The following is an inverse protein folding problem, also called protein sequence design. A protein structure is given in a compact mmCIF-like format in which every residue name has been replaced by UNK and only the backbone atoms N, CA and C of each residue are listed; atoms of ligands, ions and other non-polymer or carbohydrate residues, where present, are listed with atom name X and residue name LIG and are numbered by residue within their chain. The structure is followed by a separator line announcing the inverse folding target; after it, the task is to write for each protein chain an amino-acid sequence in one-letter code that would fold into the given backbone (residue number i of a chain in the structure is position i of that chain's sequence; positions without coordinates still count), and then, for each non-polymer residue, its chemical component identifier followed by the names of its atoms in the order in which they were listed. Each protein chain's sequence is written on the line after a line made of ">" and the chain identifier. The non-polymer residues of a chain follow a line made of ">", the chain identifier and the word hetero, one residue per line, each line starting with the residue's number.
data_IF_626358201496
#
_entry.id   IF_626358201496
#
_cell.length_a   1.000
_cell.length_b   1.000
_cell.length_c   1.000
_cell.angle_alpha   90.00
_cell.angle_beta   90.00
_cell.angle_gamma   90.00
#
_symmetry.space_group_name_H-M   'P 1'
#
loop_
_entity.id
_entity.type
_entity.pdbx_description
1 polymer ?
#
# COMPACT_ATOMS: atom_id res chain seq x y z
N UNK A 1 18.01 12.28 -10.55
CA UNK A 1 16.70 12.58 -9.79
C UNK A 1 16.47 12.53 -8.54
N UNK A 2 15.18 13.24 -8.09
CA UNK A 2 15.08 14.00 -7.10
C UNK A 2 14.49 12.80 -6.09
N UNK A 3 14.91 12.36 -4.62
CA UNK A 3 14.54 11.29 -4.12
C UNK A 3 13.32 11.51 -3.30
N UNK A 4 11.50 11.34 -3.78
CA UNK A 4 10.68 11.31 -3.51
C UNK A 4 9.91 10.85 -2.41
N UNK A 5 9.31 11.30 -1.42
CA UNK A 5 8.46 11.01 -0.74
C UNK A 5 7.79 11.38 -0.29
N UNK A 6 6.51 10.69 0.57
CA UNK A 6 5.49 10.80 1.28
C UNK A 6 5.42 10.89 3.03
N UNK A 7 4.70 11.90 3.57
CA UNK A 7 4.92 11.59 4.83
C UNK A 7 3.93 12.30 5.42
N UNK A 8 2.69 10.96 5.98
CA UNK A 8 1.46 10.84 6.17
C UNK A 8 1.42 10.92 8.02
N UNK A 9 0.73 12.23 8.28
CA UNK A 9 0.83 12.71 9.76
C UNK A 9 -0.32 12.07 10.43
N UNK A 10 -0.99 11.39 11.55
CA UNK A 10 -1.84 10.88 11.88
C UNK A 10 -2.30 11.69 12.81
N UNK A 11 -3.42 11.84 12.84
CA UNK A 11 -4.59 12.15 13.08
C UNK A 11 -5.50 11.97 14.72
N UNK A 12 -5.92 12.94 15.90
CA UNK A 12 -6.69 11.79 16.60
C UNK A 12 -7.66 11.15 16.26
N UNK A 13 -8.27 11.58 15.05
CA UNK A 13 -9.24 10.64 14.60
C UNK A 13 -9.29 9.25 13.75
N UNK A 14 -7.43 9.05 13.79
CA UNK A 14 -6.80 7.73 13.00
C UNK A 14 -6.66 7.99 11.32
N UNK A 15 -6.80 9.75 10.90
CA UNK A 15 -6.94 9.52 9.35
C UNK A 15 -5.30 10.42 9.64
N UNK A 16 -5.24 10.48 7.99
CA UNK A 16 -3.27 11.05 7.94
C UNK A 16 -3.45 12.44 7.03
N UNK A 17 -3.10 13.55 7.17
CA UNK A 17 -2.96 14.66 6.97
C UNK A 17 -1.34 14.49 5.64
N UNK A 18 -1.19 14.49 4.73
CA UNK A 18 -0.51 14.01 3.89
C UNK A 18 0.81 14.95 3.55
N UNK A 19 1.71 15.12 3.01
CA UNK A 19 2.81 15.76 3.30
C UNK A 19 3.81 15.22 2.04
N UNK A 20 4.71 16.32 1.35
CA UNK A 20 5.73 16.30 0.18
C UNK A 20 6.76 16.41 0.67
N UNK A 21 7.80 15.79 0.19
CA UNK A 21 9.33 15.80 0.47
C UNK A 21 10.03 15.73 -0.81
N UNK A 22 10.80 16.54 -1.08
CA UNK A 22 11.68 16.37 -2.32
C UNK A 22 13.08 15.11 -2.62
N UNK A 23 13.36 15.41 -1.07
CA UNK A 23 14.84 14.66 -0.61
C UNK A 23 14.71 13.85 0.07
N UNK A 24 13.46 13.55 0.85
CA UNK A 24 13.12 12.22 1.81
C UNK A 24 13.19 10.97 1.45
N UNK A 25 13.48 10.58 -0.05
CA UNK A 25 13.16 9.58 -0.66
C UNK A 25 15.03 8.96 -0.64
N UNK A 26 15.36 9.42 -0.12
CA UNK A 26 16.87 9.11 -0.64
C UNK A 26 17.51 7.55 0.41
N UNK A 27 16.98 7.62 1.70
CA UNK A 27 17.21 6.50 2.73
C UNK A 27 16.29 6.82 4.12
N UNK A 28 15.88 5.64 4.89
CA UNK A 28 15.35 6.25 6.40
C UNK A 28 15.62 7.16 7.16
N UNK A 29 16.81 8.09 6.61
CA UNK A 29 17.25 9.26 7.72
C UNK A 29 16.17 10.14 8.15
N UNK A 30 15.65 10.56 7.21
CA UNK A 30 14.33 11.44 7.34
C UNK A 30 13.49 10.90 8.50
N UNK A 31 13.62 9.64 8.63
CA UNK A 31 12.35 9.51 9.93
C UNK A 31 13.06 10.09 11.17
N UNK A 32 14.58 10.23 11.58
CA UNK A 32 15.54 10.15 12.71
C UNK A 32 15.12 12.25 12.73
N UNK A 33 15.23 12.65 11.53
CA UNK A 33 14.75 14.28 11.70
C UNK A 33 13.67 14.69 11.67
N UNK A 34 12.54 14.31 12.05
CA UNK A 34 11.51 14.09 12.20
C UNK A 34 11.16 14.50 13.09
N UNK A 35 10.69 15.63 14.57
CA UNK A 35 9.88 15.20 15.92
C UNK A 35 9.64 15.99 16.15
N UNK A 36 8.86 16.05 17.43
CA UNK A 36 7.92 17.34 18.11
C UNK A 36 8.51 18.99 18.19
N UNK A 37 10.03 18.97 17.91
CA UNK A 37 10.69 20.26 17.93
C UNK A 37 10.74 20.86 16.51
N UNK A 38 10.79 19.45 15.35
CA UNK A 38 11.18 19.76 14.20
C UNK A 38 10.06 19.01 13.23
N UNK A 39 8.88 19.21 13.29
CA UNK A 39 7.37 18.16 12.53
C UNK A 39 7.17 18.27 11.51
N UNK A 40 8.60 19.24 10.55
CA UNK A 40 8.86 19.45 9.43
C UNK A 40 9.86 18.78 8.81
N UNK A 41 10.88 18.51 9.48
CA UNK A 41 12.12 17.96 9.46
C UNK A 41 13.18 19.49 8.99
N UNK A 42 13.05 20.38 9.45
CA UNK A 42 13.57 22.09 8.79
C UNK A 42 13.56 22.00 7.61
N UNK A 43 12.20 22.04 7.44
CA UNK A 43 11.55 22.05 5.98
C UNK A 43 12.20 21.33 4.47
N UNK A 44 12.88 20.35 5.09
CA UNK A 44 12.89 18.93 4.06
C UNK A 44 11.58 18.33 3.65
N UNK A 45 10.58 18.55 4.88
CA UNK A 45 8.76 18.69 4.33
C UNK A 45 8.16 19.94 3.69
N UNK A 46 7.44 19.64 3.06
CA UNK A 46 6.78 20.98 2.56
C UNK A 46 5.43 21.22 3.59
N UNK A 47 5.69 22.17 3.52
CA UNK A 47 4.73 22.92 4.64
C UNK A 47 2.99 22.73 3.94
N UNK A 48 3.13 22.50 3.14
CA UNK A 48 1.75 22.89 2.38
C UNK A 48 1.22 21.27 2.28
N UNK A 49 0.38 20.92 2.42
CA UNK A 49 -0.47 19.73 2.77
C UNK A 49 -0.87 18.80 1.27
N UNK A 50 -0.77 18.08 1.11
CA UNK A 50 -1.38 16.97 -0.76
C UNK A 50 -2.43 16.68 -0.09
N UNK A 51 -2.73 16.27 0.70
CA UNK A 51 -4.70 15.95 0.85
C UNK A 51 -4.45 15.59 2.60
N UNK A 52 -5.47 15.87 3.10
CA UNK A 52 -5.94 16.22 4.42
C UNK A 52 -7.01 15.23 4.91
N UNK A 53 -6.66 14.99 6.24
CA UNK A 53 -7.69 13.97 6.34
C UNK A 53 -7.91 12.29 6.05
N UNK A 54 -7.52 11.75 5.68
CA UNK A 54 -7.54 10.81 4.43
C UNK A 54 -6.83 9.72 5.15
N UNK A 55 -8.00 8.14 5.27
CA UNK A 55 -7.79 7.02 5.50
C UNK A 55 -6.19 6.23 4.69
N UNK A 56 -5.49 5.78 5.07
CA UNK A 56 -4.30 4.97 5.14
C UNK A 56 -4.06 4.36 3.87
N UNK A 57 -5.69 3.33 3.38
CA UNK A 57 -5.74 3.08 2.05
C UNK A 57 -5.80 3.92 0.97
N UNK A 58 -6.26 5.14 1.45
CA UNK A 58 -6.09 5.91 0.49
C UNK A 58 -4.84 7.08 -0.19
N UNK A 59 -4.17 6.68 0.86
CA UNK A 59 -2.99 7.00 0.91
C UNK A 59 -2.29 6.38 -0.05
N UNK A 60 -2.62 4.56 0.01
CA UNK A 60 -2.08 4.25 -1.03
C UNK A 60 -2.47 4.17 -2.48
N UNK A 61 -4.28 4.04 -2.74
CA UNK A 61 -4.27 4.38 -3.96
C UNK A 61 -4.91 5.46 -4.57
N UNK A 62 -4.43 6.58 -4.05
CA UNK A 62 -4.64 7.86 -4.81
C UNK A 62 -3.26 8.70 -5.06
N UNK A 63 -2.46 8.20 -4.09
CA UNK A 63 -1.53 9.60 -3.71
C UNK A 63 0.21 9.15 -3.81
N UNK A 64 0.32 7.26 -3.64
CA UNK A 64 1.17 6.58 -3.45
C UNK A 64 1.80 6.50 -4.86
N UNK A 65 2.34 7.01 -5.60
CA UNK A 65 1.96 6.62 -6.91
C UNK A 65 4.11 5.68 -6.86
N UNK A 66 4.23 4.32 -7.20
CA UNK A 66 5.56 3.63 -7.03
C UNK A 66 6.58 4.08 -8.19
N UNK A 67 5.82 4.72 -8.63
CA UNK A 67 6.59 4.74 -9.83
C UNK A 67 8.00 6.29 -9.68
N UNK A 68 7.11 7.34 -9.11
CA UNK A 68 7.52 8.50 -8.56
C UNK A 68 8.00 8.67 -6.66
N UNK A 69 7.49 8.07 -6.08
CA UNK A 69 7.57 8.09 -4.69
C UNK A 69 8.87 6.48 -4.72
N UNK A 70 9.63 6.99 -3.53
CA UNK A 70 10.59 5.74 -3.28
C UNK A 70 10.26 5.31 -1.55
N UNK A 71 10.08 6.31 -0.90
CA UNK A 71 9.63 6.19 0.58
C UNK A 71 8.12 6.79 1.02
N UNK A 72 7.85 6.08 1.82
CA UNK A 72 6.29 6.69 2.60
C UNK A 72 7.06 6.58 4.06
N UNK A 73 6.94 7.55 4.75
CA UNK A 73 6.51 7.91 5.92
C UNK A 73 5.32 7.79 6.48
N UNK A 74 5.16 6.97 7.61
CA UNK A 74 3.68 7.48 8.66
C UNK A 74 4.60 7.54 10.08
N UNK A 75 3.94 9.06 10.64
CA UNK A 75 4.36 10.09 11.58
C UNK A 75 3.35 9.69 12.33
N UNK A 76 3.42 9.53 14.19
CA UNK A 76 2.53 9.17 15.21
C UNK A 76 2.69 10.42 16.14
N UNK A 77 2.36 11.46 16.04
CA UNK A 77 2.65 12.85 17.12
C UNK A 77 1.62 11.82 18.14
N UNK A 78 0.67 11.48 18.25
CA UNK A 78 0.43 10.85 19.51
C UNK A 78 1.45 9.81 20.20
N UNK A 79 1.57 9.44 19.66
CA UNK A 79 3.32 8.45 20.35
C UNK A 79 4.44 8.85 20.35
N UNK A 80 4.72 9.85 20.86
CA UNK A 80 5.69 10.86 21.16
C UNK A 80 6.81 11.17 19.29
N UNK A 81 6.27 11.26 18.37
CA UNK A 81 6.31 11.25 17.10
C UNK A 81 6.87 9.81 16.56
N UNK A 82 6.48 8.56 17.21
CA UNK A 82 6.83 7.57 16.21
C UNK A 82 6.89 7.82 14.82
N UNK A 83 7.95 7.34 14.05
CA UNK A 83 8.18 7.56 12.47
C UNK A 83 8.41 5.94 12.20
N UNK A 84 7.33 5.64 11.11
CA UNK A 84 7.61 4.41 10.62
C UNK A 84 7.80 4.48 8.98
N UNK A 85 9.11 4.31 8.90
CA UNK A 85 9.26 4.21 7.42
C UNK A 85 9.35 2.83 6.47
N UNK A 86 8.97 3.09 5.50
CA UNK A 86 8.43 2.50 4.30
C UNK A 86 9.38 2.69 3.01
N UNK A 87 10.12 1.83 2.53
CA UNK A 87 10.64 1.38 0.97
C UNK A 87 9.27 1.28 0.13
N UNK A 88 9.08 1.82 -0.60
CA UNK A 88 8.28 2.17 -2.31
C UNK A 88 8.67 1.30 -3.24
N UNK A 89 8.03 0.17 -4.04
CA UNK A 89 8.76 -0.50 -4.61
C UNK A 89 7.76 -0.70 -6.22
N UNK A 90 8.11 -0.55 -7.10
CA UNK A 90 7.59 0.08 -8.26
C UNK A 90 7.49 -1.42 -8.94
N UNK A 91 6.33 -2.45 -9.19
CA UNK A 91 6.40 -3.72 -9.38
C UNK A 91 6.32 -3.40 -11.01
N UNK A 92 6.18 -2.62 -12.13
CA UNK A 92 5.57 -2.62 -13.52
C UNK A 92 7.02 -2.69 -14.24
N UNK A 93 6.92 -2.70 -15.59
CA UNK A 93 8.01 -2.80 -16.45
C UNK A 93 7.37 -1.23 -17.45
N UNK A 94 6.45 -0.64 -17.81
CA UNK A 94 6.06 0.11 -18.56
C UNK A 94 6.48 1.47 -18.24
N UNK A 95 5.59 2.55 -18.97
CA UNK A 95 5.64 4.37 -18.77
C UNK A 95 5.13 4.76 -17.39
N UNK A 96 4.38 3.73 -17.03
CA UNK A 96 3.66 4.37 -15.24
C UNK A 96 2.74 5.68 -15.44
N UNK A 97 1.73 5.16 -17.02
CA UNK A 97 0.68 6.35 -16.58
C UNK A 97 -0.68 6.31 -17.00
N UNK A 98 -1.31 5.14 -16.20
CA UNK A 98 -2.31 5.23 -15.24
C UNK A 98 -2.41 3.38 -14.58
N UNK A 99 -2.86 3.43 -13.48
CA UNK A 99 -3.31 2.17 -12.79
C UNK A 99 -1.72 1.07 -11.92
N UNK A 100 -0.40 1.41 -11.63
CA UNK A 100 0.79 1.55 -11.39
C UNK A 100 0.90 0.35 -9.96
N UNK A 101 1.19 -0.81 -10.50
CA UNK A 101 1.34 -1.60 -8.91
C UNK A 101 2.42 -1.39 -8.12
N UNK A 102 2.56 -1.18 -6.73
CA UNK A 102 3.44 -0.84 -5.94
C UNK A 102 3.20 -1.53 -5.01
N UNK A 103 4.68 -1.79 -4.07
CA UNK A 103 4.79 -2.91 -3.23
C UNK A 103 5.37 -1.73 -1.53
N UNK A 104 4.88 -1.82 -0.35
CA UNK A 104 5.52 -1.40 0.43
C UNK A 104 6.61 -2.67 0.97
N UNK A 105 7.53 -2.12 2.00
CA UNK A 105 8.68 -2.97 2.91
C UNK A 105 9.12 -2.44 3.79
N UNK A 106 8.73 -2.50 4.87
CA UNK A 106 9.20 -2.22 6.01
C UNK A 106 10.68 -1.86 6.02
N UNK A 107 11.37 -0.43 7.02
CA UNK A 107 13.09 -0.93 6.82
C UNK A 107 13.57 -1.28 7.83
N UNK A 108 13.10 -2.40 8.14
CA UNK A 108 13.38 -3.01 9.90
C UNK A 108 14.86 -3.91 9.29
N UNK A 109 14.95 -4.17 7.87
CA UNK A 109 15.98 -4.63 7.05
C UNK A 109 16.48 -3.42 6.25
N UNK A 110 17.81 -3.72 5.63
CA UNK A 110 18.96 -2.49 5.65
C UNK A 110 18.50 -2.14 4.26
N UNK A 111 18.32 -1.00 4.14
CA UNK A 111 17.63 0.09 2.80
C UNK A 111 18.53 -0.62 1.51
N UNK A 112 19.72 -0.46 1.72
CA UNK A 112 20.60 -1.19 0.23
C UNK A 112 20.69 -2.29 -0.13
N UNK A 113 20.55 -3.17 0.82
CA UNK A 113 20.19 -4.72 0.49
C UNK A 113 18.69 -4.72 -0.41
N UNK A 114 17.51 -4.67 0.20
CA UNK A 114 15.89 -4.41 -0.04
C UNK A 114 16.54 -3.62 -1.81
N UNK A 115 17.12 -2.16 -1.78
CA UNK A 115 16.95 -1.77 -3.18
C UNK A 115 17.55 -2.86 -4.58
N UNK A 116 19.25 -3.44 -3.67
CA UNK A 116 20.05 -4.22 -4.59
C UNK A 116 19.35 -5.75 -5.13
N UNK A 117 18.68 -6.35 -3.94
CA UNK A 117 17.71 -7.04 -4.20
C UNK A 117 16.98 -7.57 -5.64
N UNK A 118 16.06 -5.81 -5.07
CA UNK A 118 15.31 -5.69 -6.16
C UNK A 118 15.21 -5.33 -7.26
N UNK A 119 16.54 -3.89 -7.46
CA UNK A 119 16.61 -3.74 -8.56
C UNK A 119 17.66 -5.15 -9.57
N UNK A 120 18.55 -5.86 -9.00
CA UNK A 120 19.29 -6.87 -9.74
C UNK A 120 17.71 -8.22 -10.20
N UNK A 121 16.57 -8.46 -9.29
CA UNK A 121 15.65 -9.08 -9.43
C UNK A 121 14.89 -8.57 -10.83
N UNK A 122 14.70 -7.37 -10.69
CA UNK A 122 13.97 -6.53 -11.89
C UNK A 122 14.55 -6.53 -12.90
N UNK A 123 15.93 -6.68 -13.20
CA UNK A 123 16.63 -6.60 -14.28
C UNK A 123 17.00 -8.34 -14.91
N UNK A 124 16.62 -8.87 -14.10
CA UNK A 124 16.92 -10.67 -14.79
C UNK A 124 15.57 -10.81 -15.36
N UNK A 125 14.82 -10.02 -14.76
CA UNK A 125 13.32 -10.06 -15.33
C UNK A 125 12.80 -9.57 -16.61
N UNK A 126 13.81 -8.55 -16.38
CA UNK A 126 13.48 -7.87 -17.85
C UNK A 126 14.09 -8.49 -18.87
N UNK A 127 15.09 -9.20 -18.85
CA UNK A 127 16.38 -10.50 -19.70
C UNK A 127 15.08 -11.10 -19.89
N UNK A 128 14.67 -11.76 -19.16
CA UNK A 128 13.38 -12.85 -19.20
C UNK A 128 12.54 -12.79 -20.16
N UNK A 129 11.63 -11.64 -19.90
CA UNK A 129 10.71 -10.98 -20.51
C UNK A 129 11.21 -10.99 -22.13
N UNK A 130 12.05 -10.40 -22.32
CA UNK A 130 12.94 -9.68 -23.96
C UNK A 130 13.07 -10.77 -24.45
N UNK A 131 13.80 -11.83 -23.85
CA UNK A 131 13.93 -12.96 -24.44
C UNK A 131 12.56 -14.20 -24.98
N UNK A 132 11.55 -13.63 -24.36
CA UNK A 132 9.91 -14.35 -24.37
C UNK A 132 9.81 -15.62 -23.56
N UNK A 133 10.95 -15.21 -22.69
CA UNK A 133 10.87 -16.71 -21.59
C UNK A 133 9.47 -16.50 -20.77
N UNK A 134 8.83 -15.40 -19.98
CA UNK A 134 8.32 -14.92 -19.55
C UNK A 134 7.14 -13.98 -20.32
N UNK A 135 5.81 -13.88 -19.55
CA UNK A 135 4.65 -12.69 -20.08
C UNK A 135 5.55 -11.76 -18.83
N UNK A 136 5.03 -10.67 -19.20
CA UNK A 136 5.30 -9.55 -18.06
C UNK A 136 4.30 -9.37 -16.63
N UNK A 137 3.14 -9.95 -16.95
CA UNK A 137 2.31 -10.32 -16.23
C UNK A 137 2.48 -11.42 -15.25
N UNK A 138 3.27 -12.42 -15.98
CA UNK A 138 3.89 -13.52 -15.32
C UNK A 138 5.00 -13.01 -14.06
N UNK A 139 5.92 -12.36 -14.91
CA UNK A 139 7.07 -11.59 -14.28
C UNK A 139 6.84 -10.49 -13.00
N UNK A 140 5.54 -9.84 -13.04
CA UNK A 140 4.57 -8.64 -12.41
C UNK A 140 4.71 -9.62 -11.09
N UNK A 141 3.63 -11.03 -11.26
CA UNK A 141 3.20 -12.19 -10.32
C UNK A 141 4.38 -12.29 -9.43
N UNK A 142 5.19 -12.94 -10.22
CA UNK A 142 6.50 -13.81 -9.90
C UNK A 142 7.29 -12.56 -8.34
N UNK A 143 7.24 -11.52 -9.19
CA UNK A 143 7.56 -10.22 -8.15
C UNK A 143 6.86 -9.92 -6.88
N UNK A 144 5.88 -9.90 -6.95
CA UNK A 144 4.78 -9.99 -5.83
C UNK A 144 4.69 -10.82 -4.93
N UNK A 145 4.55 -12.02 -5.40
CA UNK A 145 5.32 -13.35 -4.22
C UNK A 145 6.30 -13.02 -3.62
N UNK A 146 7.36 -12.79 -4.30
CA UNK A 146 8.70 -12.79 -3.64
C UNK A 146 8.69 -11.60 -2.33
N UNK A 147 8.28 -10.18 -2.69
CA UNK A 147 8.24 -8.95 -1.55
C UNK A 147 7.65 -9.79 -0.90
N UNK A 148 6.52 -10.30 -0.98
CA UNK A 148 5.73 -10.84 0.26
C UNK A 148 6.14 -11.99 1.04
N UNK A 149 6.83 -12.64 0.51
CA UNK A 149 7.63 -13.94 0.87
C UNK A 149 8.93 -13.41 1.51
N UNK A 150 9.79 -12.57 1.20
CA UNK A 150 11.12 -12.58 1.59
C UNK A 150 11.04 -11.31 2.68
N UNK A 151 10.08 -10.31 2.50
CA UNK A 151 10.34 -8.86 2.90
C UNK A 151 8.89 -8.54 3.56
N UNK A 152 8.18 -9.96 4.06
CA UNK A 152 6.70 -9.23 4.19
C UNK A 152 5.93 -7.90 3.92
N UNK A 153 6.33 -7.85 2.37
CA UNK A 153 6.11 -6.51 2.17
C UNK A 153 4.35 -6.39 1.63
N UNK A 154 3.66 -5.26 1.41
CA UNK A 154 2.70 -5.42 1.40
C UNK A 154 1.98 -4.98 -0.20
N UNK A 155 1.71 -5.56 -1.50
CA UNK A 155 1.04 -4.92 -2.63
C UNK A 155 0.02 -4.33 -2.76
N UNK A 156 -0.02 -2.73 -3.31
CA UNK A 156 -0.86 -2.21 -3.23
C UNK A 156 -1.42 -1.88 -5.04
N UNK A 157 -2.18 -1.46 -4.97
CA UNK A 157 -2.50 -1.09 -6.50
C UNK A 157 -2.65 0.87 -6.82
N UNK A 158 -1.75 1.78 -7.09
CA UNK A 158 -2.44 2.94 -7.23
C UNK A 158 -3.23 3.44 -8.81
N UNK A 159 -4.23 4.27 -8.16
CA UNK A 159 -5.26 4.64 -9.21
C UNK A 159 -4.81 5.77 -9.69
N UNK A 160 -4.37 6.61 -8.08
CA UNK A 160 -4.54 8.26 -8.71
C UNK A 160 -5.13 8.88 -8.53
N UNK A 161 -5.64 10.10 -7.84
CA UNK A 161 -6.51 11.10 -7.84
C UNK A 161 -7.17 10.99 -8.82
N UNK A 162 -7.67 9.95 -9.84
CA UNK A 162 -8.76 10.75 -10.91
C UNK A 162 -9.72 11.52 -10.55
N UNK A 163 -10.29 12.21 -11.32
CA UNK A 163 -11.81 12.98 -11.17
C UNK A 163 -13.14 12.17 -10.71
N UNK A 164 -13.47 12.56 -9.89
CA UNK A 164 -14.05 11.46 -9.10
C UNK A 164 -15.32 11.77 -9.79
N UNK A 165 -16.12 10.62 -10.71
CA UNK A 165 -17.15 10.83 -11.16
C UNK A 165 -18.43 11.13 -10.73
N UNK A 166 -18.95 11.82 -10.42
CA UNK A 166 -20.19 12.12 -9.87
C UNK A 166 -21.46 12.08 -10.84
N UNK A 167 -22.38 10.77 -10.49
CA UNK A 167 -23.03 10.50 -10.48
C UNK A 167 -23.01 9.47 -11.86
N UNK A 168 -23.82 8.37 -12.26
CA UNK A 168 -24.27 7.98 -13.00
C UNK A 168 -25.25 6.62 -12.50
N UNK A 169 -26.39 6.44 -11.43
CA UNK A 169 -27.19 5.84 -11.22
C UNK A 169 -27.92 5.52 -12.29
N UNK A 170 -27.87 3.83 -12.94
CA UNK A 170 -29.09 3.23 -13.37
C UNK A 170 -27.99 1.43 -13.70
N UNK A 171 -29.26 0.85 -13.37
CA UNK A 171 -29.12 -1.17 -13.26
C UNK A 171 -29.07 -1.93 -14.68
N UNK A 172 -28.13 -2.54 -14.24
CA UNK A 172 -28.19 -3.67 -15.49
C UNK A 172 -27.41 -4.67 -15.65
N UNK A 173 -28.37 -6.39 -15.03
CA UNK A 173 -27.59 -7.64 -15.17
C UNK A 173 -26.67 -7.78 -16.10
N UNK A 174 -25.83 -9.16 -15.40
CA UNK A 174 -25.90 -10.27 -15.96
C UNK A 174 -24.45 -10.78 -15.93
N UNK A 175 -23.60 -11.52 -15.43
CA UNK A 175 -23.13 -12.65 -15.62
C UNK A 175 -21.28 -12.66 -15.30
N UNK A 176 -21.02 -13.42 -13.81
CA UNK A 176 -20.20 -14.46 -13.86
C UNK A 176 -18.74 -14.49 -14.38
N UNK A 177 -17.72 -15.21 -13.51
CA UNK A 177 -17.34 -15.41 -12.16
C UNK A 177 -16.43 -15.11 -11.64
N UNK A 178 -17.31 -15.80 -10.53
CA UNK A 178 -15.83 -15.38 -8.85
C UNK A 178 -14.83 -16.13 -9.00
N UNK A 179 -14.01 -15.53 -8.97
CA UNK A 179 -12.03 -16.09 -8.45
C UNK A 179 -12.27 -15.95 -6.88
N UNK A 180 -12.36 -17.24 -6.30
CA UNK A 180 -12.18 -17.37 -4.52
C UNK A 180 -10.69 -16.59 -4.37
N UNK A 181 -10.61 -16.06 -4.11
CA UNK A 181 -9.41 -15.20 -2.89
C UNK A 181 -8.73 -16.60 -2.16
N UNK A 182 -6.94 -16.50 -2.99
CA UNK A 182 -6.42 -18.23 -2.52
C UNK A 182 -5.92 -17.68 -1.18
N UNK A 183 -6.20 -18.36 -0.28
CA UNK A 183 -6.38 -18.31 1.37
C UNK A 183 -4.85 -17.55 1.66
N UNK A 184 -4.85 -16.60 2.47
CA UNK A 184 -3.47 -15.66 3.00
C UNK A 184 -3.18 -17.39 3.97
N UNK A 185 -1.62 -16.90 3.69
CA UNK A 185 -0.46 -17.60 4.77
C UNK A 185 -0.88 -17.36 6.02
N UNK A 186 -0.89 -18.12 7.11
CA UNK A 186 -1.33 -17.75 8.66
C UNK A 186 -0.40 -17.05 9.46
N UNK A 187 -0.69 -15.93 9.96
CA UNK A 187 -0.70 -15.96 11.28
C UNK A 187 0.28 -14.77 11.99
N UNK A 188 1.79 -15.58 11.58
CA UNK A 188 2.55 -15.13 12.51
C UNK A 188 3.72 -14.55 11.65
N UNK A 189 3.83 -14.19 10.82
CA UNK A 189 5.03 -13.45 9.65
C UNK A 189 4.80 -11.73 9.48
N UNK A 190 3.97 -11.38 9.72
CA UNK A 190 3.63 -9.89 9.71
C UNK A 190 3.85 -9.22 10.88
N UNK A 191 4.78 -7.81 10.29
CA UNK A 191 5.41 -6.94 11.62
C UNK A 191 4.28 -6.68 12.35
N UNK A 192 4.10 -6.49 13.58
CA UNK A 192 2.89 -6.23 14.29
C UNK A 192 2.38 -5.24 14.00
N UNK A 193 2.88 -3.75 13.48
CA UNK A 193 2.38 -2.65 12.94
C UNK A 193 1.56 -2.84 11.82
N UNK A 194 1.92 -3.81 10.92
CA UNK A 194 0.67 -3.98 9.72
C UNK A 194 -0.10 -5.23 9.78
N UNK A 195 0.04 -5.89 10.97
CA UNK A 195 -1.41 -6.59 11.38
C UNK A 195 -2.70 -6.35 11.01
N UNK A 196 -3.02 -5.05 11.76
CA UNK A 196 -3.72 -4.00 11.23
C UNK A 196 -4.06 -3.57 9.73
N UNK A 197 -3.64 -3.78 9.30
CA UNK A 197 -3.88 -3.04 7.87
C UNK A 197 -5.06 -4.46 6.72
N UNK A 198 -5.08 -5.35 7.43
CA UNK A 198 -5.92 -6.45 6.62
C UNK A 198 -7.06 -6.97 7.81
N UNK A 199 -7.02 -6.91 9.15
CA UNK A 199 -7.95 -7.49 9.93
C UNK A 199 -9.52 -6.16 10.08
N UNK A 200 -9.77 -5.71 9.46
CA UNK A 200 -10.88 -5.07 9.42
C UNK A 200 -11.84 -6.22 8.15
N UNK A 201 -12.00 -7.26 8.23
CA UNK A 201 -12.79 -8.31 7.43
C UNK A 201 -14.10 -8.05 8.12
N UNK A 202 -14.89 -6.69 7.01
CA UNK A 202 -16.62 -7.36 7.20
C UNK A 202 -17.23 -7.04 8.52
N UNK A 203 -17.50 -6.13 9.19
CA UNK A 203 -18.86 -6.19 9.57
C UNK A 203 -20.15 -5.79 8.72
N UNK A 204 -20.21 -6.50 8.07
CA UNK A 204 -21.59 -6.76 6.99
C UNK A 204 -22.23 -7.25 7.97
N UNK A 205 -23.22 -6.89 8.66
CA UNK A 205 -24.77 -7.82 9.38
C UNK A 205 -25.58 -7.96 8.22
N UNK A 206 -25.23 -9.20 8.28
CA UNK A 206 -25.91 -9.95 7.63
C UNK A 206 -27.53 -10.75 8.84
N UNK A 207 -28.27 -9.92 9.29
CA UNK A 207 -29.40 -10.30 9.94
C UNK A 207 -30.23 -10.51 8.60
N UNK A 208 -30.51 -11.53 8.16
CA UNK A 208 -31.27 -12.35 7.22
C UNK A 208 -32.83 -13.07 8.20
N UNK A 209 -33.61 -13.39 8.57
CA UNK A 209 -34.76 -14.20 9.75
C UNK A 209 -34.69 -15.10 8.52
N UNK A 210 -34.56 -16.63 9.56
CA UNK A 210 -34.75 -17.93 8.99
C UNK A 210 -35.99 -17.83 9.22
N UNK A 211 -36.53 -18.16 8.54
CA UNK A 211 -38.13 -18.79 9.06
C UNK A 211 -38.00 -19.95 9.30
N UNK A 212 -37.97 -20.77 10.37
CA UNK A 212 -37.86 -22.22 9.92
C UNK A 212 -39.32 -22.73 10.64
N UNK A 213 -40.29 -22.94 10.10
CA UNK A 213 -41.72 -24.01 10.50
C UNK A 213 -41.85 -25.28 10.53
N UNK A 214 -40.80 -25.60 11.60
CA UNK A 214 -40.92 -27.23 12.25
C UNK A 214 -42.26 -27.96 12.00
N UNK A 215 -42.29 -28.77 11.61
CA UNK A 215 -43.59 -29.79 11.42
C UNK A 215 -42.50 -30.43 12.86
N UNK A 216 -43.17 -30.84 13.65
CA UNK A 216 -43.21 -31.61 14.61
C UNK A 216 -44.48 -32.65 15.02
N UNK A 217 -44.85 -33.56 14.61
CA UNK A 217 -46.02 -34.80 14.71
C UNK A 217 -45.30 -34.82 16.46
N UNK A 218 -46.60 -34.78 17.32
CA UNK A 218 -47.17 -35.49 18.55
C UNK A 218 -48.31 -36.16 18.49
N UNK A 219 -48.38 -37.72 18.68
CA UNK A 219 -49.27 -38.09 19.05
C UNK A 219 -49.63 -38.16 20.21
#
# INVERSE_FOLDING_TARGET
>A
MGHRALVGYRRPDGLYDLRYSHWGGTDPSLAAEISADTPLADGTISASLLADSIARDRILTDHLDPCVHEMLFLVEPSAAYEVTPYHVCWLEWGDGHENGRGALIGTDQTAESIRTWFRATKTTLTDVIEMGVLSQRAAQAYLEARVCEEYAGVVYTYTGTGPRSADTDSPGTAGEPSVQPTSLPEGDRFPPELRGWFDETSTYDSTFPHDDDRDSDWS
#
